data_IF_735027427084
#
_entry.id   IF_735027427084
#
_cell.length_a   1.000
_cell.length_b   1.000
_cell.length_c   1.000
_cell.angle_alpha   90.00
_cell.angle_beta   90.00
_cell.angle_gamma   90.00
#
_symmetry.space_group_name_H-M   'P 1'
#
loop_
_entity.id
_entity.type
_entity.pdbx_description
1 polymer ?
#
# COMPACT_ATOMS: atom_id res chain seq x y z
N UNK A 1 25.26 0.03 -20.35
CA UNK A 1 23.98 0.16 -20.16
C UNK A 1 22.87 -0.97 -21.28
N UNK A 2 22.35 -2.28 -20.99
CA UNK A 2 22.12 -2.29 -22.14
C UNK A 2 20.51 -2.27 -22.41
N UNK A 3 20.46 -2.34 -23.80
CA UNK A 3 19.07 -2.01 -24.78
C UNK A 3 17.92 -2.11 -23.88
N UNK A 4 17.99 -2.91 -22.78
CA UNK A 4 16.50 -3.13 -22.10
C UNK A 4 16.02 -2.16 -20.83
N UNK A 5 17.30 -1.73 -20.69
CA UNK A 5 17.25 -0.51 -19.81
C UNK A 5 16.98 0.78 -20.29
N UNK A 6 17.39 1.23 -21.83
CA UNK A 6 16.82 2.49 -22.47
C UNK A 6 15.26 2.47 -22.52
N UNK A 7 14.55 1.24 -22.88
CA UNK A 7 13.45 0.91 -23.15
C UNK A 7 12.25 1.54 -21.85
N UNK A 8 12.71 1.35 -21.12
CA UNK A 8 11.84 1.33 -19.25
C UNK A 8 12.06 3.14 -18.87
N UNK A 9 13.14 3.33 -19.40
CA UNK A 9 12.94 4.77 -18.37
C UNK A 9 12.32 5.79 -19.02
N UNK A 10 11.95 6.25 -17.85
CA UNK A 10 11.38 7.56 -17.37
C UNK A 10 12.26 9.02 -17.60
N UNK A 11 11.86 9.89 -18.37
CA UNK A 11 12.27 11.39 -18.71
C UNK A 11 11.97 12.17 -17.12
N UNK A 12 12.55 12.66 -16.64
CA UNK A 12 12.06 13.50 -15.53
C UNK A 12 11.72 14.86 -15.80
N UNK A 13 10.87 15.64 -15.42
CA UNK A 13 9.97 16.71 -15.66
C UNK A 13 11.76 17.69 -16.38
N UNK A 14 12.17 17.82 -15.74
CA UNK A 14 13.24 18.83 -16.82
C UNK A 14 13.70 18.40 -17.97
N UNK A 15 13.70 17.19 -18.44
CA UNK A 15 14.00 16.63 -19.60
C UNK A 15 12.98 16.80 -20.56
N UNK A 16 11.48 16.95 -20.20
CA UNK A 16 10.35 17.28 -21.05
C UNK A 16 10.86 18.51 -21.92
N UNK A 17 9.81 18.67 -23.20
CA UNK A 17 9.68 19.63 -23.75
C UNK A 17 9.18 20.79 -22.82
N UNK A 18 9.87 22.09 -23.19
CA UNK A 18 9.79 23.12 -22.54
C UNK A 18 8.61 23.70 -22.60
N UNK A 19 7.24 23.39 -23.33
CA UNK A 19 5.67 23.26 -23.43
C UNK A 19 5.31 22.51 -22.47
N UNK A 20 5.58 21.44 -22.53
CA UNK A 20 5.12 20.48 -21.17
C UNK A 20 5.42 20.69 -19.99
N UNK A 21 6.67 20.95 -19.98
CA UNK A 21 7.39 21.30 -18.21
C UNK A 21 6.14 22.61 -17.47
N UNK A 22 6.46 23.36 -18.61
CA UNK A 22 5.36 24.64 -18.21
C UNK A 22 4.07 24.41 -17.73
N UNK A 23 3.28 23.77 -18.64
CA UNK A 23 1.97 23.50 -18.82
C UNK A 23 2.12 22.21 -17.56
N UNK A 24 2.88 21.45 -17.53
CA UNK A 24 2.77 20.56 -15.85
C UNK A 24 2.92 21.84 -14.69
N UNK A 25 3.62 22.43 -14.56
CA UNK A 25 3.97 23.27 -13.60
C UNK A 25 2.86 24.30 -13.52
N UNK A 26 2.29 24.39 -14.44
CA UNK A 26 0.72 25.59 -14.16
C UNK A 26 -0.64 24.30 -13.83
N UNK A 27 -0.33 23.64 -13.90
CA UNK A 27 -1.44 22.07 -13.64
C UNK A 27 -1.03 22.22 -11.76
N UNK A 28 0.13 22.11 -11.55
CA UNK A 28 0.31 21.55 -10.45
C UNK A 28 0.08 22.99 -9.22
N UNK A 29 0.27 23.81 -9.79
CA UNK A 29 0.05 25.22 -8.87
C UNK A 29 -1.51 25.32 -8.25
N UNK A 30 -1.22 25.79 -6.78
CA UNK A 30 -2.75 26.18 -5.84
C UNK A 30 -3.90 26.67 -7.22
N UNK A 31 -5.22 26.24 -6.84
CA UNK A 31 -6.13 26.39 -7.88
C UNK A 31 -6.58 27.71 -7.93
N UNK A 32 -6.64 28.46 -9.18
CA UNK A 32 -7.23 29.56 -9.26
C UNK A 32 -8.85 29.53 -9.65
N UNK A 33 -9.47 30.06 -8.51
CA UNK A 33 -11.31 30.00 -8.89
C UNK A 33 -11.47 30.73 -10.35
N UNK A 34 -10.56 31.83 -10.58
CA UNK A 34 -10.80 32.60 -11.70
C UNK A 34 -10.46 32.02 -12.71
N UNK A 35 -9.25 31.10 -13.03
CA UNK A 35 -8.63 30.86 -14.17
C UNK A 35 -8.85 29.21 -14.46
N UNK A 36 -9.64 28.70 -14.74
CA UNK A 36 -10.07 26.94 -15.07
C UNK A 36 -8.99 26.30 -15.72
N UNK A 37 -7.62 26.97 -15.68
CA UNK A 37 -6.91 26.60 -16.54
C UNK A 37 -5.82 26.07 -15.22
N UNK A 38 -5.48 26.79 -14.70
CA UNK A 38 -4.78 26.88 -13.45
C UNK A 38 -5.13 25.98 -12.35
N UNK A 39 -4.10 24.94 -11.67
CA UNK A 39 -3.84 23.99 -10.89
C UNK A 39 -4.88 23.11 -10.74
N UNK A 40 -5.20 22.35 -12.05
CA UNK A 40 -5.96 21.33 -12.28
C UNK A 40 -5.86 20.00 -11.64
N UNK A 41 -4.30 19.65 -11.29
CA UNK A 41 -3.49 18.85 -10.28
C UNK A 41 -3.23 19.31 -9.28
N UNK A 42 -3.48 20.16 -8.65
CA UNK A 42 -3.04 20.85 -7.14
C UNK A 42 -3.91 19.99 -6.44
N UNK A 43 -5.57 19.58 -6.55
CA UNK A 43 -5.87 19.00 -5.23
C UNK A 43 -5.60 17.27 -5.51
N UNK A 44 -4.42 16.96 -6.37
CA UNK A 44 -3.83 15.25 -6.23
C UNK A 44 -2.75 15.45 -5.13
N UNK A 45 -2.67 14.33 -4.48
CA UNK A 45 -1.88 13.41 -3.74
C UNK A 45 -0.54 13.90 -3.99
N UNK A 46 0.90 14.09 -3.54
CA UNK A 46 1.94 14.21 -4.24
C UNK A 46 2.59 12.85 -5.03
N UNK A 47 1.85 11.91 -4.55
CA UNK A 47 2.26 10.70 -5.07
C UNK A 47 1.56 10.38 -6.18
N UNK A 48 0.59 10.69 -6.26
CA UNK A 48 -0.14 10.79 -7.74
C UNK A 48 0.30 11.81 -8.75
N UNK A 49 0.66 13.28 -8.51
CA UNK A 49 1.51 13.46 -9.29
C UNK A 49 2.31 13.34 -9.84
N UNK A 50 3.29 12.57 -8.96
CA UNK A 50 4.77 11.80 -9.18
C UNK A 50 4.35 10.53 -10.17
N UNK A 51 3.50 9.95 -10.29
CA UNK A 51 2.94 8.30 -10.37
C UNK A 51 2.54 9.12 -12.20
N UNK A 52 1.72 10.16 -12.27
CA UNK A 52 1.31 10.75 -13.48
C UNK A 52 2.48 10.93 -14.14
N UNK A 53 3.29 12.23 -13.49
CA UNK A 53 4.30 12.45 -14.42
C UNK A 53 5.30 11.33 -14.42
N UNK A 54 5.19 10.63 -14.03
CA UNK A 54 6.63 9.25 -14.33
C UNK A 54 6.21 8.38 -15.20
N UNK A 55 4.45 8.16 -15.82
CA UNK A 55 3.61 7.92 -16.43
C UNK A 55 3.99 8.85 -18.15
N UNK A 56 3.77 9.86 -17.71
CA UNK A 56 3.91 10.66 -19.45
C UNK A 56 5.31 10.65 -19.63
N UNK A 57 6.34 10.84 -18.72
CA UNK A 57 7.57 10.72 -19.32
C UNK A 57 8.34 9.22 -19.46
N UNK A 58 7.34 8.21 -19.34
CA UNK A 58 7.98 7.24 -20.07
C UNK A 58 7.54 7.28 -21.68
N UNK A 59 6.30 7.85 -21.83
CA UNK A 59 5.25 8.40 -23.03
C UNK A 59 6.45 9.21 -23.92
N UNK A 60 7.29 9.84 -23.31
CA UNK A 60 7.60 11.27 -24.10
C UNK A 60 9.31 10.12 -24.09
N UNK A 61 10.04 9.63 -23.63
CA UNK A 61 10.69 8.70 -23.83
C UNK A 61 11.00 7.56 -24.92
N UNK A 62 9.77 6.95 -24.85
CA UNK A 62 9.19 6.16 -26.22
C UNK A 62 9.19 6.83 -27.45
N UNK A 63 8.46 8.02 -27.51
CA UNK A 63 8.50 9.12 -28.70
C UNK A 63 10.13 9.75 -28.91
N UNK A 64 10.71 10.08 -27.89
CA UNK A 64 12.23 9.66 -28.18
C UNK A 64 13.39 8.64 -28.59
N UNK A 65 12.51 7.79 -28.52
CA UNK A 65 13.56 6.26 -29.10
C UNK A 65 13.11 5.96 -30.41
N UNK A 66 12.14 6.63 -30.67
CA UNK A 66 11.51 6.68 -32.44
C UNK A 66 12.16 7.88 -33.32
N UNK A 67 12.46 9.11 -32.45
CA UNK A 67 12.64 10.07 -33.67
C UNK A 67 11.48 11.01 -34.00
N UNK A 68 10.12 10.82 -32.74
CA UNK A 68 9.25 11.28 -32.78
C UNK A 68 8.74 12.14 -31.87
N UNK A 69 9.56 12.38 -31.15
CA UNK A 69 9.52 13.66 -29.85
C UNK A 69 10.13 14.86 -30.43
N UNK A 70 9.43 15.79 -31.10
CA UNK A 70 10.20 17.18 -31.62
C UNK A 70 9.67 18.15 -30.34
N UNK A 71 9.83 19.07 -30.11
CA UNK A 71 10.20 20.38 -28.88
C UNK A 71 9.61 21.41 -29.18
N UNK A 72 8.48 21.28 -30.46
CA UNK A 72 7.81 22.54 -31.02
C UNK A 72 6.59 22.14 -31.00
N UNK A 73 5.79 20.97 -31.12
CA UNK A 73 4.62 20.08 -30.83
C UNK A 73 4.03 20.48 -29.71
N UNK A 74 2.81 20.58 -29.43
CA UNK A 74 1.99 20.56 -28.21
C UNK A 74 1.99 19.03 -27.83
N UNK A 75 1.57 19.10 -26.41
CA UNK A 75 1.16 17.45 -25.98
C UNK A 75 0.15 16.55 -26.42
N UNK A 76 -0.84 17.09 -27.58
CA UNK A 76 -1.75 16.60 -27.88
C UNK A 76 -1.46 16.26 -29.09
N UNK A 77 -0.76 17.43 -29.65
CA UNK A 77 -0.20 16.92 -31.31
C UNK A 77 0.25 15.56 -30.89
N UNK A 78 0.94 15.85 -30.26
CA UNK A 78 2.33 14.20 -30.24
C UNK A 78 0.83 13.02 -29.75
N UNK A 79 -0.33 12.49 -29.01
CA UNK A 79 -1.17 12.16 -28.64
C UNK A 79 -2.16 11.48 -29.30
N UNK A 80 -1.37 11.16 -30.79
CA UNK A 80 -2.35 10.49 -32.17
C UNK A 80 -2.87 9.25 -31.55
N UNK A 81 -3.97 8.90 -32.27
CA UNK A 81 -4.55 7.20 -32.07
C UNK A 81 -3.57 6.50 -32.38
N UNK A 82 -2.78 6.65 -33.88
CA UNK A 82 -2.04 5.94 -34.53
C UNK A 82 -0.71 5.36 -33.67
N UNK A 83 -0.20 6.94 -33.15
CA UNK A 83 1.26 6.60 -31.89
C UNK A 83 0.75 5.89 -30.68
N UNK A 84 -0.37 5.89 -30.02
CA UNK A 84 -0.72 5.62 -29.07
C UNK A 84 -1.40 3.83 -29.40
N UNK A 85 -2.01 3.51 -29.94
CA UNK A 85 -1.55 2.04 -30.80
C UNK A 85 -0.16 1.65 -30.98
N UNK A 86 0.42 2.06 -31.70
CA UNK A 86 2.25 1.89 -31.51
C UNK A 86 2.32 1.79 -30.20
N UNK A 87 2.46 2.65 -29.15
CA UNK A 87 3.07 2.69 -27.80
C UNK A 87 2.01 1.41 -27.34
N UNK A 88 0.73 1.07 -27.20
CA UNK A 88 0.49 0.18 -26.91
C UNK A 88 0.98 -1.28 -26.82
N UNK A 89 0.96 -1.78 -28.20
CA UNK A 89 1.82 -2.93 -29.19
C UNK A 89 3.23 -2.53 -28.46
N UNK A 90 3.81 -1.44 -28.43
CA UNK A 90 5.31 -1.65 -27.79
C UNK A 90 5.12 -2.14 -25.99
N UNK A 91 4.21 -1.74 -25.58
CA UNK A 91 4.16 -2.58 -23.99
C UNK A 91 3.95 -3.63 -24.23
N UNK A 92 2.89 -4.24 -25.22
CA UNK A 92 3.07 -5.68 -25.31
C UNK A 92 3.65 -6.46 -25.19
N UNK A 93 4.48 -5.95 -26.16
CA UNK A 93 6.04 -6.31 -26.30
C UNK A 93 6.91 -6.60 -25.79
N UNK A 94 7.12 -5.72 -24.46
CA UNK A 94 7.48 -5.86 -23.71
C UNK A 94 7.18 -6.93 -22.50
N UNK A 95 6.17 -7.75 -22.81
CA UNK A 95 5.51 -8.90 -21.57
C UNK A 95 5.37 -8.08 -20.48
N UNK A 96 4.88 -6.68 -19.98
CA UNK A 96 4.32 -6.38 -19.32
C UNK A 96 2.30 -6.61 -18.51
N UNK A 97 2.60 -6.81 -17.57
CA UNK A 97 1.21 -6.84 -16.77
C UNK A 97 0.21 -6.61 -17.59
N UNK A 98 -0.18 -6.97 -17.89
CA UNK A 98 -1.97 -5.84 -18.39
C UNK A 98 -2.56 -4.99 -17.83
N UNK A 99 -2.49 -5.15 -16.35
CA UNK A 99 -3.16 -3.96 -15.38
C UNK A 99 -1.99 -3.03 -15.41
N UNK A 100 -0.55 -3.52 -16.16
CA UNK A 100 0.04 -2.39 -15.97
C UNK A 100 0.52 -1.65 -17.28
N UNK A 101 0.01 -1.97 -18.12
CA UNK A 101 -0.32 -1.54 -19.33
C UNK A 101 -1.78 -0.42 -19.56
N UNK A 102 -2.78 -1.13 -19.08
CA UNK A 102 -3.56 -0.38 -18.77
C UNK A 102 -3.41 1.04 -17.75
N UNK A 103 -2.58 0.98 -16.59
CA UNK A 103 -2.20 1.76 -15.95
C UNK A 103 -1.38 3.01 -16.68
N UNK A 104 -0.40 2.68 -17.35
CA UNK A 104 0.33 3.50 -18.31
C UNK A 104 -0.28 4.35 -19.40
N UNK A 105 -1.43 3.72 -20.05
CA UNK A 105 -2.74 4.33 -20.71
C UNK A 105 -2.95 5.33 -20.19
N UNK A 106 -3.70 4.84 -19.09
CA UNK A 106 -4.72 5.70 -18.15
C UNK A 106 -3.76 6.89 -17.76
N UNK A 107 -2.87 6.81 -16.97
CA UNK A 107 -1.72 7.77 -16.67
C UNK A 107 -1.36 9.06 -17.81
N UNK A 108 -0.90 8.22 -18.99
CA UNK A 108 -1.04 9.38 -20.54
C UNK A 108 -2.14 10.34 -20.32
N UNK A 109 -3.43 9.83 -20.52
CA UNK A 109 -4.81 10.35 -20.47
C UNK A 109 -5.06 11.47 -19.38
N UNK A 110 -4.43 10.98 -18.57
CA UNK A 110 -4.95 12.11 -17.13
C UNK A 110 -3.72 13.14 -17.81
N UNK A 111 -2.56 12.77 -17.40
CA UNK A 111 -1.60 13.80 -17.79
C UNK A 111 -2.07 14.97 -18.85
N UNK A 112 -2.64 14.55 -19.96
CA UNK A 112 -3.33 15.26 -21.09
C UNK A 112 -4.34 15.70 -20.72
N UNK A 113 -5.44 15.56 -20.37
CA UNK A 113 -6.22 16.48 -19.47
C UNK A 113 -5.69 17.51 -18.58
N UNK A 114 -4.71 17.31 -17.99
CA UNK A 114 -4.44 18.36 -17.24
C UNK A 114 -3.23 19.58 -17.65
N UNK A 115 -2.84 18.75 -18.65
CA UNK A 115 -1.81 20.02 -19.14
C UNK A 115 -2.32 20.60 -20.74
N UNK A 116 -3.43 19.91 -21.18
CA UNK A 116 -3.76 20.64 -22.38
C UNK A 116 -5.32 20.26 -22.29
N UNK A 117 -6.12 21.18 -21.52
CA UNK A 117 -7.58 20.38 -20.85
C UNK A 117 -8.09 21.15 -21.82
N UNK A 118 -8.11 22.06 -23.02
CA UNK A 118 -9.19 22.27 -24.30
C UNK A 118 -9.18 21.06 -25.09
N UNK A 119 -8.12 19.78 -25.26
CA UNK A 119 -8.62 18.38 -25.75
C UNK A 119 -9.33 17.65 -25.46
N UNK A 120 -9.58 16.86 -26.07
CA UNK A 120 -11.05 15.98 -25.83
C UNK A 120 -9.73 14.61 -25.78
N UNK A 121 -9.60 14.00 -24.10
CA UNK A 121 -8.55 12.94 -23.91
C UNK A 121 -9.68 11.98 -23.24
N UNK A 122 -10.93 12.39 -23.31
CA UNK A 122 -11.44 10.91 -22.45
C UNK A 122 -11.87 9.47 -23.65
N UNK A 123 -11.35 9.72 -24.49
CA UNK A 123 -11.00 8.21 -25.26
C UNK A 123 -10.38 7.90 -25.14
N UNK A 124 -8.73 8.26 -24.46
CA UNK A 124 -7.45 7.53 -24.00
C UNK A 124 -7.98 6.93 -22.36
N UNK A 125 -8.72 7.94 -21.84
CA UNK A 125 -9.07 7.47 -20.31
C UNK A 125 -10.19 6.10 -20.75
N UNK A 126 -11.37 6.05 -21.69
CA UNK A 126 -11.80 5.02 -21.87
C UNK A 126 -11.39 3.88 -22.09
N UNK A 127 -10.36 3.99 -23.49
CA UNK A 127 -9.51 3.10 -23.71
C UNK A 127 -8.69 1.96 -22.36
N UNK A 128 -7.99 3.15 -21.59
CA UNK A 128 -7.89 2.15 -20.28
C UNK A 128 -8.39 1.44 -19.20
N UNK A 129 -9.52 2.25 -19.56
CA UNK A 129 -10.47 1.63 -18.42
C UNK A 129 -10.93 0.02 -19.16
N UNK A 130 -11.49 0.20 -20.39
CA UNK A 130 -11.66 -1.07 -21.01
C UNK A 130 -10.25 -1.82 -21.00
N UNK A 131 -8.96 -1.38 -21.32
CA UNK A 131 -8.53 -2.42 -21.20
C UNK A 131 -8.10 -2.85 -19.38
N UNK A 132 -8.12 -2.11 -18.52
CA UNK A 132 -8.33 -2.59 -17.63
C UNK A 132 -9.36 -3.57 -16.67
N UNK A 133 -10.33 -2.99 -17.62
CA UNK A 133 -11.44 -4.30 -17.36
C UNK A 133 -11.16 -5.49 -17.75
N UNK A 134 -10.38 -5.94 -18.71
CA UNK A 134 -10.29 -7.12 -19.60
C UNK A 134 -9.39 -7.86 -19.56
N UNK A 135 -7.92 -6.77 -18.41
CA UNK A 135 -7.52 -7.63 -18.05
C UNK A 135 -7.07 -8.65 -17.00
N UNK A 136 -6.34 -9.47 -17.07
CA UNK A 136 -6.37 -11.07 -17.03
C UNK A 136 -5.20 -10.74 -15.43
N UNK A 137 -5.10 -10.90 -14.02
CA UNK A 137 -4.49 -11.04 -13.37
C UNK A 137 -3.28 -11.99 -13.85
N UNK A 138 -1.90 -11.88 -13.92
CA UNK A 138 -0.77 -12.13 -13.84
C UNK A 138 -0.48 -13.27 -13.08
N UNK A 139 -1.03 -13.52 -11.67
CA UNK A 139 -0.91 -14.29 -10.84
C UNK A 139 -2.08 -14.76 -9.54
N UNK A 140 -2.74 -15.63 -9.59
CA UNK A 140 -3.62 -15.75 -8.54
C UNK A 140 -3.05 -15.09 -7.06
N UNK A 141 -3.93 -14.19 -6.80
CA UNK A 141 -2.99 -14.51 -5.01
C UNK A 141 -3.45 -14.88 -4.17
N UNK A 142 -4.51 -15.83 -4.44
CA UNK A 142 -4.80 -17.15 -3.40
C UNK A 142 -3.67 -18.01 -3.22
N UNK A 143 -2.92 -18.20 -3.98
CA UNK A 143 -1.48 -19.12 -4.25
C UNK A 143 -0.72 -18.77 -3.20
N UNK A 144 -0.43 -17.06 -2.64
CA UNK A 144 0.54 -17.10 -1.42
C UNK A 144 -0.39 -16.41 -0.58
N UNK A 145 -1.89 -16.77 -0.12
CA UNK A 145 -2.54 -16.34 1.14
C UNK A 145 -2.52 -17.92 1.49
N UNK A 146 -2.38 -17.18 3.14
CA UNK A 146 -2.29 -18.35 4.42
C UNK A 146 -3.55 -17.92 5.28
N UNK A 147 -3.93 -18.90 6.10
CA UNK A 147 -5.17 -18.70 7.02
C UNK A 147 -4.41 -17.97 8.00
N UNK A 148 -5.23 -16.52 8.54
CA UNK A 148 -4.86 -15.59 9.47
C UNK A 148 -3.73 -16.50 10.51
N UNK A 149 -5.08 -16.88 11.05
CA UNK A 149 -4.45 -18.05 12.39
C UNK A 149 -3.30 -18.45 12.03
N UNK A 150 -2.38 -19.17 11.37
CA UNK A 150 -1.25 -19.71 10.56
C UNK A 150 -0.30 -18.38 10.87
N UNK A 151 -0.48 -17.17 10.00
CA UNK A 151 0.84 -16.06 10.42
C UNK A 151 0.39 -15.44 11.33
N UNK A 152 -1.04 -15.60 12.24
CA UNK A 152 -0.70 -15.01 14.00
C UNK A 152 0.44 -15.73 14.36
N UNK A 153 -0.21 -17.34 13.96
CA UNK A 153 0.86 -18.15 15.27
C UNK A 153 2.64 -18.02 14.74
N UNK A 154 3.27 -18.02 13.16
CA UNK A 154 4.27 -17.20 13.21
C UNK A 154 4.78 -16.46 13.56
N UNK A 155 4.16 -14.36 14.17
CA UNK A 155 4.47 -13.74 14.56
C UNK A 155 4.33 -14.18 16.25
N UNK A 156 3.62 -15.09 16.81
CA UNK A 156 3.64 -15.31 18.50
C UNK A 156 5.04 -16.05 18.49
N UNK A 157 5.36 -17.31 17.42
CA UNK A 157 6.58 -18.12 17.71
C UNK A 157 8.10 -17.11 17.39
N UNK A 158 7.71 -16.13 16.52
CA UNK A 158 8.74 -14.93 16.27
C UNK A 158 9.11 -14.69 17.62
N UNK A 159 8.16 -13.80 18.12
CA UNK A 159 8.32 -13.12 19.71
C UNK A 159 8.62 -14.22 20.59
N UNK A 160 8.35 -15.35 21.01
CA UNK A 160 8.64 -16.48 21.93
C UNK A 160 10.34 -16.91 21.59
N UNK A 161 10.69 -16.90 19.90
CA UNK A 161 12.18 -17.51 19.67
C UNK A 161 12.80 -16.03 20.42
N UNK A 162 12.25 -15.04 19.92
CA UNK A 162 13.29 -13.52 20.64
C UNK A 162 13.45 -13.54 22.29
N UNK A 163 12.36 -13.99 22.95
CA UNK A 163 12.56 -14.42 24.59
C UNK A 163 13.52 -15.43 24.79
N UNK A 164 13.83 -16.56 24.37
CA UNK A 164 14.20 -18.05 24.22
C UNK A 164 15.58 -18.22 23.82
N UNK A 165 16.10 -17.72 22.27
CA UNK A 165 16.63 -18.03 21.99
C UNK A 165 17.94 -17.25 22.50
N UNK A 166 19.24 -18.21 23.32
CA UNK A 166 20.38 -17.78 24.07
C UNK A 166 21.47 -17.38 22.88
N UNK A 167 21.36 -17.81 21.76
CA UNK A 167 22.32 -17.88 21.01
C UNK A 167 22.27 -17.01 19.73
N UNK A 168 21.45 -15.62 19.73
CA UNK A 168 21.32 -14.42 19.22
C UNK A 168 21.97 -13.90 20.07
N UNK A 169 22.37 -12.38 18.99
CA UNK A 169 22.55 -10.95 19.91
C UNK A 169 21.00 -10.87 19.93
N UNK A 170 21.44 -9.37 20.98
CA UNK A 170 20.32 -9.12 22.29
C UNK A 170 19.96 -7.77 20.69
N UNK A 171 20.25 -7.64 19.84
CA UNK A 171 19.88 -6.87 18.43
C UNK A 171 19.19 -7.56 17.99
N UNK A 172 19.56 -9.28 17.49
CA UNK A 172 18.36 -9.71 16.48
C UNK A 172 17.62 -10.10 17.61
N UNK A 173 17.78 -10.37 18.41
CA UNK A 173 16.58 -10.83 19.24
C UNK A 173 15.54 -9.65 19.62
N UNK A 174 16.06 -8.66 19.95
CA UNK A 174 15.26 -7.27 19.57
C UNK A 174 14.44 -7.28 18.09
N UNK A 175 15.09 -7.10 17.02
CA UNK A 175 14.72 -7.26 15.85
C UNK A 175 13.71 -8.83 15.31
N UNK A 176 13.70 -9.33 15.82
CA UNK A 176 13.08 -10.55 16.13
C UNK A 176 11.30 -10.74 16.16
N UNK A 177 11.42 -10.18 17.74
CA UNK A 177 10.66 -9.56 18.64
C UNK A 177 9.61 -8.72 17.84
N UNK A 178 10.21 -7.72 17.72
CA UNK A 178 9.38 -6.28 16.63
C UNK A 178 8.54 -7.46 15.23
N UNK A 179 9.51 -7.74 14.50
CA UNK A 179 8.86 -8.64 12.99
C UNK A 179 7.55 -9.61 13.54
N UNK A 180 8.03 -10.21 14.55
CA UNK A 180 7.03 -11.07 15.46
C UNK A 180 5.73 -10.17 15.98
N UNK A 181 5.62 -9.11 16.47
CA UNK A 181 4.52 -8.34 16.84
C UNK A 181 3.74 -7.65 15.57
N UNK A 182 5.06 -7.35 14.69
CA UNK A 182 4.43 -6.39 13.23
C UNK A 182 3.72 -7.54 12.72
N UNK A 183 3.71 -8.41 12.33
CA UNK A 183 3.05 -9.71 11.71
C UNK A 183 1.53 -9.90 12.32
N UNK A 184 2.06 -10.04 13.79
CA UNK A 184 0.63 -10.33 14.62
C UNK A 184 -0.64 -9.05 14.97
N UNK A 185 0.25 -8.10 14.94
CA UNK A 185 -0.67 -6.73 14.63
C UNK A 185 -1.35 -6.54 12.86
N UNK A 186 -0.52 -7.13 12.55
CA UNK A 186 -1.24 -6.87 10.37
C UNK A 186 -1.64 -7.73 10.72
N UNK A 187 -2.08 -8.80 10.61
CA UNK A 187 -2.76 -9.70 10.58
C UNK A 187 -4.31 -9.29 11.62
N UNK A 188 -4.26 -9.02 12.77
CA UNK A 188 -5.86 -8.82 13.46
C UNK A 188 -6.31 -7.45 13.39
N UNK A 189 -5.00 -6.31 12.44
CA UNK A 189 -5.04 -5.01 12.09
C UNK A 189 -4.56 -4.48 10.57
N UNK A 190 -5.17 -5.17 9.85
CA UNK A 190 -4.92 -5.07 8.08
C UNK A 190 -4.57 -3.52 7.94
N UNK A 191 -3.99 -2.54 8.42
CA UNK A 191 -3.47 -1.29 8.20
C UNK A 191 -2.66 -1.08 6.92
N UNK A 192 -2.79 -0.44 6.03
CA UNK A 192 -2.18 0.33 5.31
C UNK A 192 -1.03 0.68 5.37
N UNK A 193 0.12 0.25 4.58
CA UNK A 193 1.65 0.29 5.14
C UNK A 193 2.09 1.78 5.91
N UNK A 194 1.57 2.80 4.69
CA UNK A 194 2.29 4.19 5.43
C UNK A 194 1.64 4.41 6.70
N UNK A 195 0.12 3.98 6.99
CA UNK A 195 -0.03 4.06 8.35
C UNK A 195 0.15 3.85 9.59
N UNK A 196 0.81 1.70 8.83
CA UNK A 196 1.34 1.40 10.07
C UNK A 196 2.91 1.41 10.16
N UNK A 197 3.62 2.14 8.95
CA UNK A 197 5.21 2.65 9.13
C UNK A 197 4.60 3.93 10.46
N UNK A 198 3.90 5.00 9.99
CA UNK A 198 3.71 6.17 10.86
C UNK A 198 2.71 6.07 12.19
N UNK A 199 2.69 4.76 12.73
CA UNK A 199 2.84 4.60 14.00
C UNK A 199 3.94 5.47 15.24
N UNK A 200 2.96 5.98 16.11
CA UNK A 200 4.48 7.23 16.90
C UNK A 200 4.13 6.83 18.46
N UNK A 201 4.49 6.81 19.06
CA UNK A 201 4.17 6.78 20.76
C UNK A 201 3.74 7.83 20.87
N UNK A 202 2.86 8.58 21.84
CA UNK A 202 2.29 9.63 22.77
C UNK A 202 1.86 10.68 21.49
N UNK A 203 1.42 9.94 20.18
CA UNK A 203 0.94 11.01 19.06
C UNK A 203 -0.37 10.51 18.76
N UNK A 204 0.04 9.60 17.79
CA UNK A 204 -1.26 8.30 17.23
C UNK A 204 -1.48 7.42 17.91
N UNK A 205 -0.39 6.59 18.60
CA UNK A 205 -0.43 5.18 19.71
C UNK A 205 0.13 5.89 20.72
N UNK A 206 -1.68 5.85 21.64
CA UNK A 206 -1.12 6.69 23.47
C UNK A 206 -2.58 5.18 24.51
N UNK A 207 -1.77 5.22 25.40
CA UNK A 207 -2.42 4.46 26.20
C UNK A 207 -3.30 5.65 27.09
N UNK A 208 -4.30 5.48 27.37
CA UNK A 208 -5.04 5.90 28.44
C UNK A 208 -5.92 5.07 28.90
N UNK A 209 -6.87 4.30 29.01
CA UNK A 209 -7.35 3.14 29.63
C UNK A 209 -7.19 1.95 29.17
N UNK A 210 -6.81 2.25 28.08
CA UNK A 210 -5.79 1.23 26.64
C UNK A 210 -5.77 1.64 26.12
N UNK A 211 -4.63 0.72 25.34
CA UNK A 211 -3.77 1.10 24.55
C UNK A 211 -4.70 1.66 23.02
N UNK A 212 -4.55 3.17 22.63
CA UNK A 212 -5.57 3.51 21.36
C UNK A 212 -4.44 4.03 20.14
N UNK A 213 -4.96 3.82 19.11
CA UNK A 213 -4.53 4.30 18.02
C UNK A 213 -5.31 4.97 17.08
N UNK A 214 -4.64 6.16 16.40
CA UNK A 214 -5.68 7.46 16.50
C UNK A 214 -5.39 8.33 14.96
N UNK A 215 -5.49 8.14 13.97
CA UNK A 215 -4.93 8.66 12.73
C UNK A 215 -5.64 9.97 11.93
N UNK A 216 -5.50 10.76 12.25
CA UNK A 216 -6.09 11.61 11.60
C UNK A 216 -6.68 11.72 9.83
N UNK A 217 -7.33 12.38 9.62
CA UNK A 217 -8.32 12.27 8.19
C UNK A 217 -6.87 12.75 6.62
N UNK A 218 -6.13 13.33 6.62
CA UNK A 218 -5.07 13.99 6.71
C UNK A 218 -3.87 13.24 6.61
N UNK A 219 -3.68 12.62 7.04
CA UNK A 219 -2.41 11.32 6.99
C UNK A 219 -3.00 10.05 6.40
N UNK A 220 -4.11 10.41 5.97
CA UNK A 220 -4.64 8.56 5.14
C UNK A 220 -4.55 8.76 4.26
N UNK A 221 -4.70 8.01 3.30
CA UNK A 221 -4.58 8.14 1.76
C UNK A 221 -5.98 8.39 1.61
N UNK A 222 -7.06 8.14 1.89
CA UNK A 222 -8.38 8.25 1.48
C UNK A 222 -9.60 9.19 2.27
N UNK A 223 -8.38 10.15 3.36
CA UNK A 223 -9.28 11.08 4.13
C UNK A 223 -10.01 10.53 4.67
N UNK A 224 -10.12 9.44 5.62
CA UNK A 224 -10.75 8.40 6.59
C UNK A 224 -9.57 8.14 7.56
N UNK A 225 -10.41 9.02 8.89
CA UNK A 225 -9.61 8.91 9.90
C UNK A 225 -9.88 7.13 10.86
N UNK A 226 -8.65 6.85 11.11
CA UNK A 226 -8.61 5.94 12.10
C UNK A 226 -8.52 5.87 13.64
N UNK A 227 -9.92 5.04 14.05
CA UNK A 227 -9.25 5.00 15.59
C UNK A 227 -9.69 3.94 15.45
N UNK A 228 -9.08 3.14 16.40
CA UNK A 228 -8.95 1.77 17.27
C UNK A 228 -8.44 1.09 18.47
N UNK A 229 -8.73 0.60 19.22
CA UNK A 229 -8.15 -0.24 20.46
C UNK A 229 -6.78 -1.02 19.71
N UNK A 230 -5.85 -1.32 20.21
CA UNK A 230 -4.48 -1.53 20.12
C UNK A 230 -5.16 -3.74 20.61
N UNK A 231 -4.95 -4.43 19.91
CA UNK A 231 -5.31 -5.75 19.98
C UNK A 231 -5.49 -6.16 21.26
N UNK A 232 -6.53 -6.76 22.41
CA UNK A 232 -5.91 -6.59 23.27
C UNK A 232 -4.92 -8.02 23.97
N UNK A 233 -4.90 -8.75 22.54
CA UNK A 233 -3.86 -10.53 22.52
C UNK A 233 -2.36 -9.86 22.75
N UNK A 234 -2.09 -8.55 22.12
CA UNK A 234 -0.74 -8.03 22.10
C UNK A 234 -0.84 -6.55 22.59
N UNK A 235 -1.39 -6.62 24.06
CA UNK A 235 -0.60 -5.71 24.97
C UNK A 235 0.31 -5.65 25.67
N UNK A 236 0.72 -6.67 26.08
CA UNK A 236 1.72 -7.38 26.89
C UNK A 236 2.75 -7.52 25.83
N UNK A 237 2.71 -7.62 24.77
CA UNK A 237 3.60 -8.09 23.75
C UNK A 237 4.00 -6.29 23.22
N UNK A 238 2.75 -5.51 23.02
CA UNK A 238 3.55 -4.28 22.47
C UNK A 238 4.43 -3.39 23.57
N UNK A 239 3.90 -3.91 24.78
CA UNK A 239 4.36 -3.10 26.25
C UNK A 239 5.74 -3.65 26.08
N UNK A 240 6.36 -5.24 25.90
CA UNK A 240 7.42 -5.90 26.32
C UNK A 240 8.29 -5.01 25.00
N UNK A 241 7.89 -4.86 24.25
CA UNK A 241 8.95 -4.18 22.76
C UNK A 241 9.00 -2.79 22.82
N UNK A 242 8.26 -1.95 23.96
CA UNK A 242 8.52 -0.84 23.76
C UNK A 242 9.29 -0.69 24.92
N UNK A 243 9.29 -1.36 26.19
CA UNK A 243 10.29 -0.87 27.65
C UNK A 243 11.50 -1.90 27.11
N UNK A 244 11.67 -2.70 26.46
CA UNK A 244 13.10 -3.49 26.40
C UNK A 244 13.81 -3.66 24.92
N UNK A 245 12.33 -3.77 23.78
CA UNK A 245 13.42 -4.54 22.32
C UNK A 245 13.35 -3.32 21.62
N UNK A 246 12.59 -2.28 21.87
CA UNK A 246 13.03 -1.20 20.90
C UNK A 246 13.85 0.01 21.90
N UNK A 247 14.15 -0.25 23.16
CA UNK A 247 15.18 0.29 23.41
C UNK A 247 16.73 -0.49 23.41
N UNK A 248 16.64 -1.55 23.11
CA UNK A 248 17.50 -2.54 22.83
C UNK A 248 18.38 -1.95 21.39
N UNK A 249 16.93 -1.89 20.20
CA UNK A 249 17.69 -1.41 18.95
C UNK A 249 17.78 0.24 18.94
N UNK A 250 17.81 1.35 19.96
CA UNK A 250 18.43 2.47 19.88
C UNK A 250 19.95 2.39 20.66
N UNK A 251 20.09 1.61 21.40
CA UNK A 251 21.36 1.35 22.45
C UNK A 251 22.50 0.50 21.93
N UNK A 252 22.58 0.05 20.84
CA UNK A 252 23.29 -0.68 20.14
C UNK A 252 23.72 0.56 19.10
N UNK A 253 23.39 1.68 19.03
CA UNK A 253 24.08 2.90 17.87
C UNK A 253 24.86 3.52 18.51
N UNK A 254 25.69 4.12 17.72
CA UNK A 254 26.87 5.16 17.98
C UNK A 254 26.23 6.77 18.18
N UNK A 255 24.75 7.03 17.58
CA UNK A 255 23.93 8.13 17.58
C UNK A 255 22.96 7.72 18.26
N UNK A 256 22.40 8.47 19.18
CA UNK A 256 21.19 8.36 20.02
C UNK A 256 20.26 9.09 18.54
N UNK A 257 19.47 8.14 18.39
CA UNK A 257 17.86 9.27 17.59
C UNK A 257 17.01 8.70 18.49
N UNK A 258 16.46 10.28 18.59
CA UNK A 258 15.43 10.05 19.74
C UNK A 258 14.19 10.28 19.02
N UNK A 259 13.59 8.94 18.47
CA UNK A 259 12.61 8.59 17.94
C UNK A 259 11.09 8.27 18.79
N UNK A 260 9.93 8.79 18.30
CA UNK A 260 8.82 8.69 18.88
C UNK A 260 8.12 7.50 17.96
N UNK A 261 8.98 7.04 16.58
CA UNK A 261 7.86 6.26 15.82
C UNK A 261 8.09 4.75 16.89
N UNK A 262 7.24 4.00 16.73
CA UNK A 262 7.00 2.38 16.79
C UNK A 262 7.52 1.66 16.55
N UNK A 263 7.79 1.44 14.89
CA UNK A 263 9.01 0.79 14.25
C UNK A 263 10.27 0.92 14.16
N UNK A 264 11.10 0.92 15.35
CA UNK A 264 12.79 1.03 14.92
C UNK A 264 13.36 -0.01 14.07
N UNK A 265 14.41 0.30 13.46
CA UNK A 265 15.34 -0.87 12.38
C UNK A 265 16.51 -1.52 12.96
N UNK A 266 17.11 -2.33 12.60
CA UNK A 266 18.27 -2.77 13.55
C UNK A 266 19.11 -1.70 13.42
N UNK A 267 19.30 -0.76 12.42
CA UNK A 267 20.11 0.49 12.86
C UNK A 267 19.50 1.85 13.68
N UNK A 268 18.77 1.35 14.31
CA UNK A 268 18.19 2.50 15.69
C UNK A 268 17.29 3.90 15.09
N UNK A 269 16.88 3.21 13.27
CA UNK A 269 16.18 4.41 13.00
C UNK A 269 14.96 4.19 12.69
N UNK A 270 13.97 4.55 12.59
CA UNK A 270 12.40 5.06 12.41
C UNK A 270 12.36 4.18 10.91
N UNK A 271 11.26 3.38 11.09
CA UNK A 271 11.13 2.30 10.01
C UNK A 271 10.14 2.45 9.01
N UNK A 272 10.74 3.22 7.34
CA UNK A 272 9.30 3.45 7.04
C UNK A 272 9.07 2.11 6.00
N UNK A 273 7.83 2.84 5.35
CA UNK A 273 7.16 1.86 4.08
C UNK A 273 7.77 0.90 3.91
N UNK A 274 8.95 0.93 2.91
CA UNK A 274 10.08 -0.04 2.66
C UNK A 274 10.26 -1.16 3.17
N UNK A 275 11.07 -0.42 4.13
CA UNK A 275 11.86 -1.10 5.31
C UNK A 275 10.52 -2.42 6.05
N UNK A 276 9.48 -1.65 6.08
CA UNK A 276 8.63 -2.59 6.90
C UNK A 276 7.81 -3.74 5.88
N UNK A 277 7.76 -2.92 4.30
CA UNK A 277 7.52 -3.99 3.26
C UNK A 277 8.55 -5.02 3.50
N UNK A 278 9.78 -4.83 3.26
CA UNK A 278 10.95 -5.70 2.94
C UNK A 278 11.34 -7.07 4.22
N UNK A 279 10.64 -6.64 5.56
CA UNK A 279 10.82 -7.52 6.72
C UNK A 279 9.67 -8.02 6.29
N UNK A 280 8.30 -7.90 6.52
CA UNK A 280 7.00 -8.78 6.29
C UNK A 280 7.14 -9.89 5.18
N UNK A 281 7.59 -9.26 3.79
CA UNK A 281 7.92 -10.46 2.66
C UNK A 281 9.22 -11.26 3.02
N UNK A 282 10.33 -11.12 4.07
CA UNK A 282 11.31 -11.93 4.28
C UNK A 282 10.83 -12.70 5.67
N UNK A 283 10.16 -12.48 6.59
CA UNK A 283 10.04 -13.36 7.52
C UNK A 283 8.70 -14.53 6.88
N UNK A 284 7.90 -14.26 5.93
CA UNK A 284 7.02 -14.74 5.81
C UNK A 284 7.11 -15.54 4.44
N UNK A 285 8.40 -15.28 3.19
CA UNK A 285 9.02 -15.75 2.55
C UNK A 285 10.05 -17.35 3.38
N UNK A 286 10.75 -16.67 4.23
CA UNK A 286 11.76 -17.62 5.00
C UNK A 286 10.52 -19.13 5.56
N UNK A 287 9.26 -18.56 6.45
CA UNK A 287 8.80 -19.76 7.09
C UNK A 287 7.61 -20.35 5.85
N UNK A 288 7.14 -19.88 4.80
CA UNK A 288 5.86 -20.38 3.83
C UNK A 288 6.79 -20.61 2.29
N UNK A 289 7.69 -20.04 2.34
CA UNK A 289 8.74 -20.26 0.98
C UNK A 289 8.42 -19.22 -0.34
N UNK A 290 6.99 -18.64 0.12
CA UNK A 290 5.91 -17.40 -0.64
C UNK A 290 5.93 -16.38 0.20
N UNK A 291 6.58 -15.27 -0.33
CA UNK A 291 6.69 -13.88 0.47
C UNK A 291 5.55 -13.04 0.32
N UNK A 292 4.48 -13.33 1.46
CA UNK A 292 3.66 -11.91 1.55
C UNK A 292 3.63 -10.96 1.81
N UNK A 293 2.92 -10.32 0.56
CA UNK A 293 3.18 -8.44 1.15
C UNK A 293 2.03 -8.19 1.98
N UNK A 294 2.40 -6.95 2.70
CA UNK A 294 1.85 -6.08 3.56
C UNK A 294 -0.01 -6.08 3.19
N UNK A 295 0.00 -5.99 1.33
CA UNK A 295 -1.36 -5.81 1.26
C UNK A 295 -2.52 -7.06 1.10
N UNK A 296 -1.10 -8.21 1.15
CA UNK A 296 -2.30 -9.19 0.74
C UNK A 296 -3.27 -9.58 2.24
N UNK A 297 -2.29 -9.07 3.15
CA UNK A 297 -3.03 -8.88 4.94
C UNK A 297 -4.79 -8.29 4.87
N UNK A 298 -4.56 -7.66 3.74
CA UNK A 298 -5.95 -6.48 3.53
C UNK A 298 -7.31 -7.71 2.80
N UNK A 299 -6.56 -8.66 1.94
CA UNK A 299 -7.15 -9.49 1.45
C UNK A 299 -7.14 -10.87 1.68
N UNK A 300 -6.81 -11.10 2.51
CA UNK A 300 -6.87 -12.60 3.51
C UNK A 300 -8.06 -12.13 4.69
N UNK A 301 -8.15 -10.81 5.54
CA UNK A 301 -9.16 -10.40 6.29
C UNK A 301 -10.45 -10.37 5.70
N UNK A 302 -10.29 -9.84 4.19
CA UNK A 302 -11.65 -9.50 3.52
C UNK A 302 -12.32 -11.15 3.02
N UNK A 303 -11.35 -11.78 3.15
CA UNK A 303 -11.57 -13.25 2.57
C UNK A 303 -12.47 -13.98 3.77
N UNK A 304 -11.72 -13.83 4.94
CA UNK A 304 -12.38 -14.36 6.22
C UNK A 304 -14.14 -13.65 6.60
N UNK A 305 -13.36 -12.74 6.58
CA UNK A 305 -15.28 -12.05 7.18
C UNK A 305 -16.18 -12.30 6.27
N UNK A 306 -15.58 -12.56 4.70
CA UNK A 306 -16.84 -13.01 3.89
C UNK A 306 -17.14 -14.46 3.90
N UNK A 307 -16.18 -15.37 4.21
CA UNK A 307 -16.42 -16.84 4.39
C UNK A 307 -17.16 -16.76 6.06
N UNK A 308 -17.00 -16.35 6.94
CA UNK A 308 -17.49 -16.38 8.49
C UNK A 308 -18.99 -15.68 8.19
N UNK A 309 -19.46 -14.74 7.28
CA UNK A 309 -20.60 -13.70 7.81
C UNK A 309 -20.95 -12.86 6.13
N UNK A 310 -21.46 -13.31 5.22
CA UNK A 310 -21.56 -12.54 4.12
C UNK A 310 -22.68 -11.69 4.22
N UNK A 311 -23.70 -12.00 4.98
CA UNK A 311 -24.46 -10.48 5.52
C UNK A 311 -23.45 -9.49 5.80
N UNK A 312 -22.41 -9.69 6.83
CA UNK A 312 -21.33 -8.67 7.25
C UNK A 312 -20.34 -8.00 6.14
N UNK A 313 -20.52 -8.01 4.96
CA UNK A 313 -19.77 -7.96 3.81
C UNK A 313 -19.67 -6.40 4.25
N UNK A 314 -20.55 -5.45 4.71
CA UNK A 314 -20.18 -3.98 5.57
C UNK A 314 -19.62 -3.75 6.28
N UNK A 315 -18.87 -4.94 7.25
CA UNK A 315 -17.88 -5.18 8.08
C UNK A 315 -16.46 -4.74 7.79
N UNK A 316 -16.46 -5.88 6.10
CA UNK A 316 -15.11 -5.73 5.24
C UNK A 316 -14.99 -4.31 5.19
N UNK A 317 -15.48 -3.30 4.38
CA UNK A 317 -15.51 -1.99 3.97
C UNK A 317 -14.85 -1.34 5.10
N UNK A 318 -15.57 -1.27 6.54
CA UNK A 318 -15.29 -0.75 7.61
C UNK A 318 -13.49 -1.25 8.33
N UNK A 319 -13.78 -2.52 7.94
CA UNK A 319 -12.06 -2.95 8.67
C UNK A 319 -11.00 -2.56 7.61
N UNK A 320 -11.02 -3.03 6.63
CA UNK A 320 -10.07 -2.32 5.59
C UNK A 320 -10.35 -0.58 5.47
N UNK A 321 -11.61 0.22 5.36
CA UNK A 321 -11.77 1.72 5.63
C UNK A 321 -10.97 1.95 3.99
N UNK A 322 -12.37 1.20 3.05
CA UNK A 322 -12.56 1.06 1.81
C UNK A 322 -13.74 2.78 1.96
N UNK A 323 -13.13 3.60 1.81
CA UNK A 323 -14.00 5.17 1.68
C UNK A 323 -14.57 5.23 0.49
N UNK A 324 -15.55 4.48 -0.01
CA UNK A 324 -16.58 4.99 -1.12
C UNK A 324 -17.81 4.84 -0.68
N UNK A 325 -18.06 5.67 -0.13
CA UNK A 325 -19.46 6.42 0.71
C UNK A 325 -19.58 7.97 1.18
N UNK A 326 -20.71 8.71 0.59
CA UNK A 326 -20.18 10.02 0.61
C UNK A 326 -20.40 10.83 1.60
N UNK A 327 -19.50 11.46 2.19
CA UNK A 327 -19.48 12.70 2.90
C UNK A 327 -20.79 13.27 4.15
N UNK A 328 -21.43 12.07 4.92
CA UNK A 328 -22.66 11.93 5.73
C UNK A 328 -22.11 11.03 6.63
N UNK A 329 -21.45 10.12 6.70
CA UNK A 329 -20.57 8.70 7.42
C UNK A 329 -20.02 8.81 8.58
N UNK A 330 -19.19 10.47 8.48
CA UNK A 330 -17.51 10.91 9.34
C UNK A 330 -18.26 10.22 11.11
N UNK A 331 -18.78 10.07 11.60
CA UNK A 331 -19.39 9.58 12.81
C UNK A 331 -19.40 8.16 13.03
N UNK A 332 -20.63 7.38 11.88
CA UNK A 332 -21.07 6.31 11.74
C UNK A 332 -19.55 5.51 11.80
N UNK A 333 -18.92 5.77 10.92
CA UNK A 333 -17.69 4.95 10.48
C UNK A 333 -16.33 5.12 12.04
N UNK A 334 -16.89 6.17 12.57
CA UNK A 334 -15.63 5.34 13.60
C UNK A 334 -16.04 4.67 14.78
N UNK A 335 -17.33 4.16 15.33
CA UNK A 335 -18.28 3.17 15.91
C UNK A 335 -18.03 1.74 14.79
N UNK A 336 -18.42 2.25 13.62
CA UNK A 336 -18.53 0.61 12.51
C UNK A 336 -16.73 -0.35 12.51
N UNK A 337 -15.74 0.93 12.26
CA UNK A 337 -14.67 0.23 12.39
C UNK A 337 -14.25 -0.20 13.66
N UNK A 338 -14.38 0.32 14.67
CA UNK A 338 -14.15 -0.13 16.15
C UNK A 338 -15.16 -1.52 15.93
N UNK A 339 -16.32 -1.63 15.91
CA UNK A 339 -17.43 -2.85 16.11
C UNK A 339 -16.70 -4.15 15.08
N UNK A 340 -16.34 -3.26 13.73
CA UNK A 340 -16.20 -3.77 12.89
C UNK A 340 -14.31 -4.95 13.40
N UNK A 341 -13.32 -4.33 13.67
CA UNK A 341 -12.46 -4.69 14.05
C UNK A 341 -12.47 -5.41 15.34
N UNK A 342 -13.45 -5.57 16.57
CA UNK A 342 -13.67 -6.40 17.22
C UNK A 342 -14.38 -7.56 17.04
N UNK A 343 -15.00 -7.84 16.12
CA UNK A 343 -16.00 -8.30 15.53
C UNK A 343 -14.70 -9.74 14.45
N UNK A 344 -13.97 -9.17 13.53
CA UNK A 344 -12.38 -9.59 13.23
C UNK A 344 -11.66 -10.31 14.12
N UNK A 345 -11.26 -9.62 14.93
CA UNK A 345 -11.09 -10.15 16.19
C UNK A 345 -11.49 -11.40 16.90
N UNK A 346 -12.53 -11.35 17.56
CA UNK A 346 -13.30 -12.53 17.41
C UNK A 346 -13.85 -13.93 16.89
N UNK A 347 -13.55 -13.62 15.62
CA UNK A 347 -14.01 -14.48 14.25
C UNK A 347 -12.00 -15.03 14.48
N UNK A 348 -11.18 -14.45 14.46
CA UNK A 348 -9.47 -15.04 14.71
C UNK A 348 -9.18 -15.93 15.54
N UNK A 349 -9.96 -15.29 16.91
CA UNK A 349 -9.76 -16.58 18.05
C UNK A 349 -10.78 -17.31 17.94
N UNK A 350 -12.08 -17.66 17.72
CA UNK A 350 -12.77 -18.32 16.72
C UNK A 350 -12.25 -19.71 15.81
N UNK A 351 -11.31 -18.75 15.07
CA UNK A 351 -10.63 -19.96 13.93
C UNK A 351 -9.71 -20.68 14.33
N UNK A 352 -8.87 -19.46 15.77
CA UNK A 352 -7.81 -20.47 15.98
C UNK A 352 -7.69 -21.77 17.29
N UNK A 353 -9.22 -21.32 18.11
CA UNK A 353 -9.61 -22.29 18.82
C UNK A 353 -10.11 -23.50 18.14
N UNK A 354 -10.89 -23.73 16.80
CA UNK A 354 -10.95 -24.60 16.00
C UNK A 354 -10.01 -25.38 15.68
N UNK A 355 -8.99 -24.35 15.17
CA UNK A 355 -7.35 -25.10 14.96
C UNK A 355 -7.00 -25.92 15.66
N UNK A 356 -6.72 -25.32 16.94
CA UNK A 356 -6.23 -25.98 17.90
C UNK A 356 -7.29 -27.51 18.20
N UNK A 357 -8.54 -27.14 18.33
CA UNK A 357 -9.08 -28.32 18.43
C UNK A 357 -9.20 -29.88 17.17
N UNK A 358 -8.40 -29.30 16.49
CA UNK A 358 -8.26 -30.61 15.42
C UNK A 358 -9.32 -30.36 14.31
N UNK A 359 -10.35 -29.60 14.84
CA UNK A 359 -11.48 -29.62 13.44
C UNK A 359 -11.80 -29.22 12.40
N UNK A 360 -10.08 -29.33 11.67
CA UNK A 360 -9.73 -28.24 10.20
C UNK A 360 -9.94 -29.35 9.08
N UNK A 361 -11.06 -29.55 8.10
CA UNK A 361 -11.22 -29.86 7.10
C UNK A 361 -11.63 -31.89 6.70
N UNK A 362 -12.87 -31.60 7.40
CA UNK A 362 -12.96 -32.62 6.58
C UNK A 362 -13.18 -32.40 4.47
N UNK A 363 -11.98 -32.73 3.90
CA UNK A 363 -11.96 -32.93 2.86
C UNK A 363 -13.73 -33.13 2.29
N UNK A 364 -14.66 -32.76 1.66
CA UNK A 364 -15.66 -33.16 0.61
C UNK A 364 -14.79 -33.47 -0.70
N UNK A 365 -14.74 -34.62 -1.31
CA UNK A 365 -14.31 -35.17 -2.45
C UNK A 365 -15.90 -35.02 -2.81
N UNK A 366 -15.67 -34.11 -4.05
CA UNK A 366 -16.76 -34.41 -5.08
C UNK A 366 -16.59 -35.49 -5.77
N UNK A 367 -17.64 -36.19 -6.01
CA UNK A 367 -17.86 -37.57 -6.71
C UNK A 367 -18.63 -36.95 -7.68
#
# INVERSE_FOLDING_TARGET
MTHATLHNRCLPVSEWPEQDQTAWAVAVQPYDPFDSTVGLAAGWARATQDVVAAGYGRWLNWLAQRGELDGIGTPGERATRGRLQAYLESLQAQNLAELSIAGRIKQLGRMLQMIEPAGNWMWIVRAADHLHRVAQPRRDRRDIMQPPEVILQLGMDLMDAAENDRFRTDTDRAVLFRDGLLLAFLVQRPFRRSNLAGLTLGQNLEFRDVWQIRIEDADTKNGAPISCNWPSGLVEALERYIKVHRETLFLGQKVKVDSQALWISKQGRAMGDDAIYSQIRARTKAEFGKAINPHTFRSIAATMIAESSPAESTAIMDVLGHGSMRTGERYYNQAGMQAAGEHFHRSLEAHRARADRGEGSDDQSFD
#
